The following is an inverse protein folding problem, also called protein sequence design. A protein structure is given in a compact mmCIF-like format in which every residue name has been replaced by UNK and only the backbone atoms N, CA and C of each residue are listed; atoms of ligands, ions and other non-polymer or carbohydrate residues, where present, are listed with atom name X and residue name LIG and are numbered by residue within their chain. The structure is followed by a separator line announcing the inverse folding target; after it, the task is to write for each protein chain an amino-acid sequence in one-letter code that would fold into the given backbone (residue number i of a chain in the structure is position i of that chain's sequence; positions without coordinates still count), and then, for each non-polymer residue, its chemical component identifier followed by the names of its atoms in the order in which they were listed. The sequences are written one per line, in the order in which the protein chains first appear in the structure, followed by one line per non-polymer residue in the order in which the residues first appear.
data_IF_583103390824
#
_entry.id   IF_583103390824
#
_cell.length_a   1.000
_cell.length_b   1.000
_cell.length_c   1.000
_cell.angle_alpha   90.00
_cell.angle_beta   90.00
_cell.angle_gamma   90.00
#
_symmetry.space_group_name_H-M   'P 1'
#
loop_
_entity.id
_entity.type
_entity.pdbx_description
1 polymer ?
#
# COMPACT_ATOMS: atom_id res chain seq x y z
N UNK A 1 -3.80 -1.96 -15.84
CA UNK A 1 -3.66 -2.91 -16.92
C UNK A 1 -4.56 -4.40 -16.38
N UNK A 2 -5.44 -4.86 -15.28
CA UNK A 2 -6.09 -5.69 -15.37
C UNK A 2 -7.27 -5.52 -15.91
N UNK A 3 -8.17 -4.58 -15.76
CA UNK A 3 -9.42 -4.34 -16.00
C UNK A 3 -9.43 -4.19 -17.70
N UNK A 4 -8.02 -3.60 -18.60
CA UNK A 4 -8.54 -3.61 -20.03
C UNK A 4 -8.02 -4.71 -20.48
N UNK A 5 -6.99 -5.48 -19.77
CA UNK A 5 -6.25 -6.94 -20.55
C UNK A 5 -7.08 -8.22 -20.11
N UNK A 6 -7.43 -8.02 -19.02
CA UNK A 6 -8.19 -9.27 -18.16
C UNK A 6 -9.33 -9.13 -17.56
N UNK A 7 -10.60 -8.40 -18.51
CA UNK A 7 -11.54 -8.37 -17.89
C UNK A 7 -12.80 -9.31 -17.39
N UNK A 8 -12.40 -10.24 -17.89
CA UNK A 8 -12.74 -11.65 -17.52
C UNK A 8 -12.54 -12.23 -15.77
N UNK A 9 -11.41 -11.62 -15.48
CA UNK A 9 -10.86 -11.55 -14.36
C UNK A 9 -10.97 -10.82 -13.13
N UNK A 10 -11.93 -9.75 -13.15
CA UNK A 10 -12.29 -8.22 -12.59
C UNK A 10 -12.49 -8.74 -11.47
N UNK A 11 -13.77 -9.73 -11.72
CA UNK A 11 -14.51 -10.46 -10.10
C UNK A 11 -13.27 -10.93 -9.14
N UNK A 12 -12.12 -11.74 -9.56
CA UNK A 12 -11.35 -11.95 -8.77
C UNK A 12 -10.42 -11.09 -7.97
N UNK A 13 -10.72 -9.76 -8.51
CA UNK A 13 -9.41 -8.41 -8.04
C UNK A 13 -10.57 -8.32 -6.96
N UNK A 14 -10.17 -7.94 -5.62
CA UNK A 14 -10.03 -7.15 -4.06
C UNK A 14 -10.73 -6.09 -4.46
N UNK A 15 -11.85 -5.57 -3.70
CA UNK A 15 -12.61 -4.50 -3.79
C UNK A 15 -12.12 -3.81 -2.85
N UNK A 16 -11.25 -3.90 -1.82
CA UNK A 16 -10.94 -3.60 -0.71
C UNK A 16 -10.04 -2.35 -1.27
N UNK A 17 -10.61 -1.20 -0.43
CA UNK A 17 -9.96 0.65 -0.99
C UNK A 17 -8.40 0.18 -0.26
N UNK A 18 -7.69 1.46 -1.69
CA UNK A 18 -6.14 1.21 -0.94
C UNK A 18 -6.02 2.17 0.34
N UNK A 19 -4.98 1.95 0.93
CA UNK A 19 -4.44 2.56 2.01
C UNK A 19 -4.96 4.27 2.21
N UNK A 20 -4.46 4.72 0.92
CA UNK A 20 -4.56 6.07 0.50
C UNK A 20 -6.28 6.61 0.61
N UNK A 21 -7.04 5.76 -0.05
CA UNK A 21 -8.67 5.79 -0.07
C UNK A 21 -9.08 5.84 1.33
N UNK A 22 -8.84 4.32 1.79
CA UNK A 22 -9.59 3.86 3.25
C UNK A 22 -8.98 5.18 4.33
N UNK A 23 -7.88 5.83 4.70
CA UNK A 23 -7.60 6.31 5.38
C UNK A 23 -8.27 8.04 4.65
N UNK A 24 -7.99 8.29 3.94
CA UNK A 24 -8.64 9.72 3.56
C UNK A 24 -9.90 9.72 4.06
N UNK A 25 -10.92 8.96 3.56
CA UNK A 25 -12.04 8.61 3.86
C UNK A 25 -12.32 8.62 5.56
N UNK A 26 -11.80 8.26 6.13
CA UNK A 26 -11.72 8.10 7.73
C UNK A 26 -11.71 9.63 7.97
N UNK A 27 -10.27 10.51 7.77
CA UNK A 27 -10.06 12.03 8.10
C UNK A 27 -11.06 12.42 8.02
N UNK A 28 -11.91 12.37 6.36
CA UNK A 28 -12.87 13.53 5.98
C UNK A 28 -14.30 12.70 6.99
N UNK A 29 -14.40 11.62 7.68
CA UNK A 29 -15.61 11.38 8.41
C UNK A 29 -15.24 11.84 9.70
N UNK A 30 -14.37 12.50 10.20
CA UNK A 30 -13.88 12.80 11.63
C UNK A 30 -13.51 14.31 11.60
N UNK A 31 -13.22 14.34 10.33
CA UNK A 31 -12.97 16.07 10.24
C UNK A 31 -13.79 16.25 8.60
N UNK A 32 -14.64 16.84 8.73
CA UNK A 32 -15.41 16.73 7.16
C UNK A 32 -14.80 18.11 5.89
N UNK A 33 -14.18 19.10 6.88
CA UNK A 33 -13.52 20.09 6.31
C UNK A 33 -12.04 19.96 5.63
N UNK A 34 -11.29 19.33 6.35
CA UNK A 34 -10.28 18.61 6.59
C UNK A 34 -9.81 18.83 4.83
N UNK A 35 -8.30 19.05 4.73
CA UNK A 35 -7.61 19.17 3.82
C UNK A 35 -6.68 18.10 3.33
N UNK A 36 -7.05 16.97 2.36
CA UNK A 36 -6.55 15.31 2.05
C UNK A 36 -4.98 15.36 1.17
N UNK A 37 -3.79 15.36 1.60
CA UNK A 37 -2.87 15.52 1.43
C UNK A 37 -2.16 13.88 1.12
N UNK A 38 -2.22 13.20 0.30
CA UNK A 38 -1.65 11.99 0.53
C UNK A 38 0.09 11.83 -0.24
N UNK A 39 1.02 11.77 0.05
CA UNK A 39 2.38 11.70 -0.08
C UNK A 39 2.80 10.33 -0.06
N UNK A 40 3.05 9.77 -1.28
CA UNK A 40 3.75 8.50 -1.48
C UNK A 40 4.77 8.57 -2.94
N UNK A 41 5.55 7.42 -3.17
CA UNK A 41 6.33 7.19 -4.10
C UNK A 41 5.99 7.03 -5.73
N UNK A 42 4.25 6.71 -5.81
CA UNK A 42 3.42 6.38 -6.80
C UNK A 42 2.79 7.40 -7.79
N UNK A 43 3.48 7.80 -8.75
CA UNK A 43 2.40 8.83 -9.69
C UNK A 43 1.44 7.91 -10.24
N UNK A 44 0.70 6.77 -10.50
CA UNK A 44 -0.37 6.36 -10.91
C UNK A 44 -1.11 6.29 -9.22
N UNK A 45 -1.05 6.94 -8.49
CA UNK A 45 -1.70 7.19 -7.34
C UNK A 45 -2.66 9.05 -7.43
N UNK A 46 -1.53 9.47 -8.14
CA UNK A 46 -2.54 10.94 -8.97
C UNK A 46 -3.64 10.19 -9.72
N UNK A 47 -3.82 9.32 -10.24
CA UNK A 47 -4.81 8.75 -11.16
C UNK A 47 -5.97 8.09 -10.50
N UNK A 48 -5.55 7.31 -9.00
CA UNK A 48 -5.96 7.25 -8.47
C UNK A 48 -6.96 8.19 -8.03
N UNK A 49 -6.43 9.02 -7.31
CA UNK A 49 -7.80 10.04 -6.35
C UNK A 49 -7.92 11.25 -7.88
N UNK A 50 -7.75 10.67 -9.29
CA UNK A 50 -8.49 11.51 -10.08
C UNK A 50 -9.86 10.67 -10.51
N UNK A 51 -10.24 9.47 -10.20
CA UNK A 51 -11.33 8.52 -10.21
C UNK A 51 -12.37 9.46 -9.47
N UNK A 52 -13.84 9.11 -10.35
CA UNK A 52 -15.03 9.79 -9.85
C UNK A 52 -15.30 9.41 -8.41
N UNK A 53 -15.31 7.99 -8.01
CA UNK A 53 -15.50 7.51 -7.00
C UNK A 53 -13.97 8.45 -5.67
N UNK A 54 -13.13 8.73 -5.99
CA UNK A 54 -12.71 9.18 -4.72
C UNK A 54 -12.22 10.50 -4.99
N UNK A 55 -12.22 11.63 -5.85
CA UNK A 55 -11.47 13.26 -6.16
C UNK A 55 -12.32 13.57 -4.87
N UNK A 56 -13.44 13.26 -4.28
CA UNK A 56 -14.05 14.24 -2.97
C UNK A 56 -13.06 13.53 -1.92
N UNK A 57 -12.34 12.75 -1.74
CA UNK A 57 -11.86 11.71 -0.54
C UNK A 57 -10.31 12.72 -0.35
N UNK A 58 -9.65 12.84 -1.75
CA UNK A 58 -8.35 12.80 -1.78
C UNK A 58 -7.88 14.07 -2.53
N UNK A 59 -7.56 15.20 -1.94
CA UNK A 59 -7.82 17.15 -2.36
C UNK A 59 -6.33 16.70 -3.43
N UNK A 60 -4.85 16.45 -2.80
CA UNK A 60 -4.14 16.43 -3.24
C UNK A 60 -3.50 15.07 -3.13
N UNK A 61 -2.38 14.94 -4.16
CA UNK A 61 -0.84 13.85 -4.55
C UNK A 61 0.54 13.94 -4.51
N UNK A 62 1.61 14.10 -3.60
CA UNK A 62 2.75 14.56 -3.95
C UNK A 62 3.52 13.72 -3.58
N UNK A 63 4.20 13.34 -5.22
CA UNK A 63 5.28 12.47 -4.59
C UNK A 63 6.39 12.76 -3.83
N UNK A 64 7.50 11.87 -3.47
CA UNK A 64 8.41 12.10 -2.07
C UNK A 64 9.61 13.21 -2.95
N UNK A 65 9.97 13.08 -4.11
CA UNK A 65 10.69 14.23 -4.79
C UNK A 65 9.95 15.55 -5.18
N UNK A 66 8.47 15.37 -5.06
CA UNK A 66 8.20 16.63 -5.27
C UNK A 66 8.18 17.41 -3.81
N UNK A 67 7.81 16.86 -2.90
CA UNK A 67 7.85 17.17 -1.26
C UNK A 67 9.42 17.84 -1.53
N UNK A 68 10.22 16.90 -1.39
CA UNK A 68 11.57 17.74 -1.55
C UNK A 68 11.82 18.69 -1.69
N UNK A 69 11.35 19.16 -3.12
CA UNK A 69 11.31 20.45 -3.83
C UNK A 69 10.50 21.66 -2.75
N UNK A 70 9.51 21.36 -2.21
CA UNK A 70 8.95 22.17 -1.15
C UNK A 70 9.71 22.21 -0.08
N UNK A 71 10.48 21.06 0.79
CA UNK A 71 11.68 21.50 1.60
C UNK A 71 12.48 22.52 1.10
N UNK A 72 13.06 22.13 0.17
CA UNK A 72 14.53 23.34 -0.51
C UNK A 72 13.86 24.45 -0.87
N UNK A 73 12.42 25.00 -1.44
CA UNK A 73 11.87 25.68 -1.70
C UNK A 73 11.71 26.78 -0.45
N UNK A 74 11.67 26.25 0.65
CA UNK A 74 11.01 26.29 2.00
C UNK A 74 12.08 26.44 3.05
N UNK A 75 13.49 25.95 2.71
CA UNK A 75 14.54 26.21 3.56
C UNK A 75 14.56 25.08 4.78
N UNK A 76 13.98 23.67 4.42
CA UNK A 76 13.30 23.46 5.56
C UNK A 76 14.48 21.81 5.30
N UNK A 77 14.88 21.63 6.43
CA UNK A 77 15.99 20.43 6.62
C UNK A 77 15.36 19.09 7.46
N UNK A 78 14.99 17.90 6.58
CA UNK A 78 14.23 17.31 7.50
C UNK A 78 14.76 16.44 8.99
N UNK A 79 16.52 16.67 8.23
CA UNK A 79 17.14 15.55 9.70
C UNK A 79 17.34 16.26 10.71
N UNK A 80 16.83 17.88 10.83
CA UNK A 80 17.27 18.79 12.12
C UNK A 80 16.00 18.99 12.17
N UNK A 81 14.83 18.43 12.12
CA UNK A 81 13.35 18.74 12.87
C UNK A 81 13.27 17.75 13.72
N UNK A 82 12.23 18.40 14.61
CA UNK A 82 12.34 17.25 16.12
C UNK A 82 11.30 16.60 15.83
N UNK A 83 11.70 15.41 16.36
CA UNK A 83 11.08 13.94 16.74
C UNK A 83 9.59 13.92 17.01
N UNK A 84 8.49 13.77 16.42
CA UNK A 84 7.38 13.13 16.74
C UNK A 84 7.07 12.13 17.70
N UNK A 85 6.29 12.52 18.78
CA UNK A 85 5.99 11.24 20.09
C UNK A 85 5.53 10.17 19.24
N UNK A 86 5.88 8.81 19.77
CA UNK A 86 5.69 7.51 19.01
C UNK A 86 4.28 7.63 18.93
N UNK A 87 3.86 7.75 19.91
CA UNK A 87 1.96 7.76 20.28
C UNK A 87 1.15 8.68 18.41
N UNK A 88 1.88 9.46 17.74
CA UNK A 88 1.40 9.64 16.74
C UNK A 88 1.93 9.53 15.58
N UNK A 89 2.67 8.04 16.20
CA UNK A 89 2.76 7.24 14.32
C UNK A 89 2.60 6.00 14.99
N UNK A 90 0.76 5.91 15.46
CA UNK A 90 0.40 4.23 15.18
C UNK A 90 0.11 3.39 14.29
N UNK A 91 0.80 2.35 14.09
CA UNK A 91 0.86 1.54 13.12
C UNK A 91 1.49 0.53 13.44
N UNK A 92 0.84 -1.00 13.35
CA UNK A 92 1.13 -2.46 12.88
C UNK A 92 2.34 -2.39 11.94
N UNK A 93 3.08 -3.54 12.62
CA UNK A 93 4.05 -3.97 11.92
C UNK A 93 3.83 -4.32 10.03
N UNK A 94 2.95 -5.31 10.47
CA UNK A 94 1.86 -5.63 8.93
C UNK A 94 2.02 -4.45 8.18
N UNK A 95 1.11 -3.44 9.14
CA UNK A 95 1.09 -1.94 7.72
C UNK A 95 2.16 -1.32 7.70
N UNK A 96 3.54 -0.90 7.92
CA UNK A 96 4.50 -0.61 7.67
C UNK A 96 4.55 -1.68 6.79
N UNK A 97 4.63 -3.02 6.74
CA UNK A 97 5.55 -3.79 6.11
C UNK A 97 4.50 -3.39 4.40
N UNK A 98 3.29 -3.14 4.15
CA UNK A 98 2.96 -2.76 2.71
C UNK A 98 3.85 -2.28 1.30
N UNK A 99 4.68 -1.60 2.05
CA UNK A 99 5.30 -1.04 1.13
C UNK A 99 6.42 -1.59 0.45
N UNK A 100 6.42 -2.56 0.30
CA UNK A 100 7.84 -3.67 0.08
C UNK A 100 6.84 -4.54 -0.69
N UNK A 101 7.39 -5.12 -2.07
CA UNK A 101 7.02 -6.50 -2.62
C UNK A 101 6.54 -7.70 -2.03
N UNK A 102 5.69 -8.49 -1.81
CA UNK A 102 5.23 -9.31 -0.97
C UNK A 102 4.78 -8.85 0.59
N UNK A 103 4.76 -8.24 1.01
CA UNK A 103 4.65 -7.00 1.91
C UNK A 103 2.93 -7.22 2.13
N UNK A 104 1.80 -6.73 1.45
CA UNK A 104 0.24 -7.29 1.40
C UNK A 104 0.31 -8.51 1.49
N UNK A 105 1.03 -9.30 0.82
CA UNK A 105 0.62 -11.02 0.87
C UNK A 105 1.04 -11.31 1.93
N UNK A 106 2.37 -10.96 2.59
CA UNK A 106 2.75 -11.37 4.11
C UNK A 106 2.38 -11.04 5.33
N UNK A 107 1.49 -9.94 4.98
CA UNK A 107 0.35 -8.91 6.36
C UNK A 107 -0.97 -10.25 6.55
N UNK A 108 -1.37 -10.39 5.30
CA UNK A 108 -2.81 -11.12 4.78
C UNK A 108 -2.25 -12.67 5.82
N UNK A 109 -1.23 -13.47 5.14
CA UNK A 109 -0.97 -14.29 5.98
C UNK A 109 -0.34 -14.76 6.90
N UNK A 110 0.01 -13.64 7.56
CA UNK A 110 0.21 -13.71 9.17
C UNK A 110 -1.36 -13.24 10.02
N UNK A 111 -1.58 -12.37 9.38
CA UNK A 111 -3.38 -12.60 9.86
C UNK A 111 -3.98 -13.96 9.87
N UNK A 112 -4.34 -14.66 8.42
CA UNK A 112 -5.08 -15.51 8.22
C UNK A 112 -3.92 -16.90 9.23
N UNK A 113 -3.07 -17.30 9.45
CA UNK A 113 -2.41 -17.89 10.73
C UNK A 113 -2.55 -17.65 12.06
N UNK A 114 -2.85 -16.21 12.59
CA UNK A 114 -3.22 -16.06 13.51
C UNK A 114 -5.03 -16.31 13.82
N UNK A 115 -5.63 -15.52 13.06
CA UNK A 115 -7.12 -15.69 13.22
C UNK A 115 -8.08 -16.51 12.84
N UNK A 116 -6.99 -17.56 11.46
CA UNK A 116 -7.74 -18.74 11.06
C UNK A 116 -6.60 -20.12 10.68
N UNK A 117 -6.24 -20.30 11.88
CA UNK A 117 -5.22 -21.52 11.53
C UNK A 117 -5.34 -22.66 10.47
N UNK A 118 -6.26 -22.82 10.38
CA UNK A 118 -6.76 -24.09 9.43
C UNK A 118 -7.17 -23.77 7.83
N UNK A 119 -6.67 -22.27 7.92
CA UNK A 119 -7.00 -22.25 6.26
C UNK A 119 -5.77 -21.92 5.23
N UNK A 120 -5.25 -23.13 3.99
CA UNK A 120 -4.83 -23.24 3.30
C UNK A 120 -4.10 -21.75 2.80
N UNK A 121 -3.09 -21.09 2.88
CA UNK A 121 -3.03 -19.93 2.04
C UNK A 121 -1.77 -20.59 1.01
N UNK A 122 -2.05 -20.20 -0.21
CA UNK A 122 -1.03 -20.33 -1.28
C UNK A 122 -1.14 -19.10 -1.78
N UNK A 123 -0.06 -18.34 -1.79
CA UNK A 123 0.08 -17.03 -2.54
C UNK A 123 1.17 -16.94 -3.87
N UNK A 124 1.22 -16.04 -4.42
CA UNK A 124 1.67 -16.06 -5.81
C UNK A 124 2.24 -14.71 -5.58
N UNK A 125 3.22 -14.18 -6.29
CA UNK A 125 4.48 -12.92 -6.12
C UNK A 125 4.81 -12.23 -7.50
N UNK A 126 4.07 -11.49 -7.85
CA UNK A 126 4.28 -10.85 -9.21
C UNK A 126 4.79 -9.34 -9.04
N UNK A 127 6.18 -8.72 -9.47
CA UNK A 127 6.51 -7.94 -9.52
C UNK A 127 7.06 -7.40 -11.50
N UNK A 128 6.82 -6.19 -11.19
CA UNK A 128 6.20 -5.31 -12.46
C UNK A 128 4.95 -5.67 -13.51
N UNK A 129 4.72 -4.61 -14.41
CA UNK A 129 3.74 -5.28 -15.14
C UNK A 129 3.51 -6.39 -16.06
N UNK A 130 4.62 -6.70 -16.76
CA UNK A 130 5.57 -7.95 -17.24
C UNK A 130 5.12 -9.48 -16.61
N UNK A 131 5.55 -9.35 -15.02
CA UNK A 131 4.86 -10.65 -14.35
C UNK A 131 3.75 -10.90 -14.01
N UNK A 132 2.84 -9.47 -13.95
CA UNK A 132 1.85 -9.25 -13.32
C UNK A 132 0.85 -10.10 -14.52
N UNK A 133 0.93 -9.48 -15.27
CA UNK A 133 0.57 -9.96 -17.08
C UNK A 133 0.78 -11.51 -17.42
N UNK A 134 1.63 -12.20 -16.99
CA UNK A 134 2.15 -13.62 -17.37
C UNK A 134 1.56 -14.43 -16.29
N UNK A 135 1.30 -13.76 -14.96
CA UNK A 135 0.33 -14.64 -13.60
C UNK A 135 -0.80 -14.46 -13.97
N UNK A 136 -1.49 -13.42 -13.85
CA UNK A 136 -3.02 -13.03 -14.78
C UNK A 136 -3.22 -13.71 -16.12
N UNK A 137 -2.22 -14.72 -16.80
CA UNK A 137 -2.51 -15.33 -17.91
C UNK A 137 -2.46 -16.73 -17.82
N UNK A 138 -1.64 -16.97 -16.76
CA UNK A 138 -1.41 -18.92 -16.32
C UNK A 138 -3.01 -18.61 -15.48
N UNK A 139 -3.35 -17.88 -14.72
CA UNK A 139 -4.51 -17.70 -13.81
C UNK A 139 -5.67 -17.68 -14.75
N UNK A 140 -5.99 -16.98 -15.79
CA UNK A 140 -7.10 -16.95 -16.64
C UNK A 140 -7.06 -18.51 -17.67
N UNK A 141 -5.73 -19.27 -17.95
CA UNK A 141 -5.86 -20.55 -18.21
C UNK A 141 -6.38 -21.30 -17.24
N UNK A 142 -6.49 -21.22 -15.89
CA UNK A 142 -6.55 -22.18 -15.02
C UNK A 142 -5.08 -22.47 -14.50
N UNK A 143 -4.23 -22.33 -14.22
CA UNK A 143 -3.25 -22.51 -14.42
C UNK A 143 -2.87 -22.62 -13.01
N UNK A 144 -3.42 -21.44 -12.47
CA UNK A 144 -3.00 -21.39 -11.00
C UNK A 144 -4.51 -21.53 -10.55
N UNK A 145 -4.66 -21.90 -9.15
CA UNK A 145 -5.51 -22.23 -8.74
C UNK A 145 -6.15 -21.63 -7.05
N UNK A 146 -6.71 -21.64 -6.37
CA UNK A 146 -6.82 -21.20 -5.71
C UNK A 146 -5.70 -20.26 -4.44
N UNK A 147 -5.42 -19.89 -5.09
CA UNK A 147 -3.93 -18.95 -4.73
C UNK A 147 -4.38 -17.04 -4.74
N UNK A 148 -4.05 -16.40 -3.75
CA UNK A 148 -3.89 -15.03 -3.44
C UNK A 148 -2.87 -14.42 -4.26
N UNK A 149 -2.94 -13.54 -5.92
CA UNK A 149 -2.13 -13.08 -6.50
C UNK A 149 -1.23 -11.93 -5.58
N UNK A 150 -0.58 -11.26 -5.30
CA UNK A 150 -0.19 -10.36 -4.80
C UNK A 150 1.03 -9.40 -6.55
N UNK A 151 0.23 -8.54 -6.89
CA UNK A 151 0.72 -7.72 -8.30
C UNK A 151 1.40 -6.39 -8.00
N UNK A 152 2.56 -6.03 -8.13
CA UNK A 152 3.14 -4.94 -7.89
C UNK A 152 4.03 -4.56 -9.21
N UNK A 153 3.29 -3.20 -9.62
CA UNK A 153 3.51 -2.80 -11.05
C UNK A 153 5.20 -2.07 -11.23
N UNK A 154 5.44 -2.06 -9.87
CA UNK A 154 6.61 -1.81 -9.69
C UNK A 154 7.98 -2.85 -9.27
N UNK A 155 9.35 -2.95 -9.63
CA UNK A 155 9.89 -4.23 -8.69
C UNK A 155 10.21 -3.61 -7.30
N UNK A 156 9.97 -4.84 -6.33
CA UNK A 156 10.62 -3.96 -5.03
C UNK A 156 9.22 -3.46 -4.66
N UNK A 157 8.52 -3.47 -5.09
CA UNK A 157 6.66 -3.05 -4.76
C UNK A 157 7.35 -1.31 -4.44
N UNK A 158 6.73 -0.24 -3.77
CA UNK A 158 6.62 0.88 -3.80
C UNK A 158 7.66 1.51 -3.06
N UNK A 159 8.44 0.81 -2.62
CA UNK A 159 9.94 1.38 -2.18
C UNK A 159 10.89 1.02 -3.38
N UNK A 160 10.82 0.51 -4.37
CA UNK A 160 11.07 0.33 -5.54
C UNK A 160 10.47 1.81 -6.81
N UNK A 161 9.37 2.45 -5.94
CA UNK A 161 9.06 3.22 -6.89
C UNK A 161 9.23 4.09 -7.98
N UNK A 162 9.09 4.86 -8.84
CA UNK A 162 9.47 5.89 -10.13
C UNK A 162 9.84 7.15 -8.77
N UNK A 163 9.01 7.25 -8.04
CA UNK A 163 8.50 8.92 -7.26
C UNK A 163 9.54 8.61 -5.73
N UNK A 164 10.54 7.34 -5.92
CA UNK A 164 11.41 7.27 -4.70
C UNK A 164 12.96 7.82 -4.67
N UNK A 165 13.21 8.85 -3.37
CA UNK A 165 14.07 9.58 -3.32
C UNK A 165 15.23 8.87 -2.59
N UNK A 166 15.48 7.05 -2.49
CA UNK A 166 16.58 6.48 -2.08
C UNK A 166 16.83 4.84 -2.59
N UNK A 167 17.84 4.59 -2.70
CA UNK A 167 18.12 3.32 -3.62
C UNK A 167 17.71 2.05 -2.62
N UNK A 168 16.85 0.92 -3.46
CA UNK A 168 16.01 -0.09 -3.24
C UNK A 168 17.00 -0.52 -1.38
N UNK A 169 18.08 -0.92 -2.17
CA UNK A 169 19.22 -1.76 -0.61
C UNK A 169 18.67 -1.17 0.43
N UNK A 170 19.23 0.06 0.29
CA UNK A 170 19.47 1.25 1.82
C UNK A 170 17.99 1.24 2.56
N UNK A 171 16.57 1.82 1.41
CA UNK A 171 15.45 1.43 1.85
C UNK A 171 14.76 -0.05 2.36
N UNK A 172 15.49 -0.78 1.43
CA UNK A 172 14.69 -2.12 2.19
C UNK A 172 14.77 -2.52 3.89
N UNK A 173 16.58 -2.32 3.53
CA UNK A 173 17.24 -2.61 5.07
C UNK A 173 16.29 -1.76 6.22
N UNK A 174 15.92 -0.72 5.54
CA UNK A 174 15.38 0.63 7.24
C UNK A 174 14.04 -0.03 7.23
N UNK A 175 13.66 -0.18 5.85
CA UNK A 175 12.18 -0.60 6.15
C UNK A 175 11.89 -2.04 7.12
N UNK A 176 12.86 -2.87 6.81
CA UNK A 176 12.98 -3.97 8.03
C UNK A 176 13.65 -3.89 9.77
N UNK A 177 14.13 -3.33 9.53
CA UNK A 177 14.14 -2.43 10.64
C UNK A 177 13.14 -1.99 11.24
N UNK A 178 12.28 -1.20 11.08
CA UNK A 178 11.11 -0.44 11.25
C UNK A 178 10.33 -1.45 11.18
N UNK A 179 9.89 -2.68 10.81
CA UNK A 179 9.17 -3.85 10.92
C UNK A 179 9.30 -4.42 11.93
N UNK A 180 10.62 -4.88 12.07
CA UNK A 180 11.03 -5.57 13.58
C UNK A 180 10.94 -4.80 14.65
N UNK A 181 11.16 -3.52 14.84
CA UNK A 181 10.99 -3.03 16.07
C UNK A 181 9.27 -2.82 16.27
N UNK A 182 8.29 -2.65 15.14
CA UNK A 182 6.98 -2.39 15.62
C UNK A 182 6.14 -2.95 16.00
N UNK A 183 5.32 -2.31 17.36
CA UNK A 183 4.07 -3.06 17.85
C UNK A 183 3.08 -2.20 17.85
N UNK A 184 1.99 -2.69 18.07
CA UNK A 184 1.73 -4.47 17.53
C UNK A 184 1.99 -5.28 16.31
N UNK A 185 2.86 -6.29 16.13
CA UNK A 185 2.86 -6.90 14.77
C UNK A 185 1.39 -7.06 13.96
N UNK A 186 0.28 -7.21 14.47
CA UNK A 186 -0.92 -7.45 13.46
C UNK A 186 -1.53 -6.55 14.02
N UNK A 187 -3.20 -6.45 13.16
CA UNK A 187 -4.26 -5.68 13.51
C UNK A 187 -4.97 -6.34 14.46
N UNK A 188 -5.47 -5.77 15.39
CA UNK A 188 -6.59 -6.48 16.34
C UNK A 188 -7.49 -7.50 15.59
N UNK A 189 -8.21 -8.33 15.69
CA UNK A 189 -9.42 -9.32 14.78
C UNK A 189 -10.54 -8.27 14.78
N UNK A 190 -10.81 -7.47 16.43
CA UNK A 190 -12.20 -6.61 16.26
C UNK A 190 -12.15 -5.77 15.00
N UNK A 191 -11.18 -5.40 14.01
CA UNK A 191 -10.79 -4.34 13.17
C UNK A 191 -11.86 -5.46 11.71
N UNK A 192 -11.84 -6.97 11.61
CA UNK A 192 -11.89 -7.31 10.39
C UNK A 192 -14.04 -6.97 10.05
N UNK A 193 -14.62 -6.37 10.85
CA UNK A 193 -15.78 -5.59 10.42
C UNK A 193 -15.67 -4.37 10.37
N UNK A 194 -14.66 -3.53 10.05
CA UNK A 194 -14.82 -1.94 9.83
C UNK A 194 -15.35 -1.78 8.19
N UNK A 195 -16.33 -0.80 8.45
CA UNK A 195 -17.25 -0.42 7.41
C UNK A 195 -16.63 1.07 7.08
N UNK A 196 -15.88 1.27 6.37
CA UNK A 196 -15.42 2.19 5.53
C UNK A 196 -16.50 2.92 4.49
N UNK A 197 -17.64 3.52 5.40
CA UNK A 197 -18.78 4.00 4.18
C UNK A 197 -17.85 5.11 3.76
#
# INVERSE_FOLDING_TARGET
MAKKYFPAMIDNISQELTPMVATARIVKKEHPHAKVVFIGPCASKKLEAMRHSVRSDVDFVITFEELWGLFDAKSITPSTCEELPEETQAATAAGRGYAIAGGVAGAIENCLKEYYPDVPVHIEHAESLAECKKVLTLAKAGKIKNCMIEGMACPGGCIGGAGTNAGFAKTSKALKKYVDSSEPKLPSQELENLELN
#
